data_IF_047180741775
#
_entry.id   IF_047180741775
#
_cell.length_a   1.000
_cell.length_b   1.000
_cell.length_c   1.000
_cell.angle_alpha   90.00
_cell.angle_beta   90.00
_cell.angle_gamma   90.00
#
_symmetry.space_group_name_H-M   'P 1'
#
loop_
_entity.id
_entity.type
_entity.pdbx_description
1 polymer ?
#
# COMPACT_ATOMS: atom_id res chain seq x y z
N UNK A 1 -7.76 12.45 -41.95
CA UNK A 1 -6.70 11.83 -41.01
C UNK A 1 -6.60 12.21 -39.90
N UNK A 2 -7.38 13.17 -39.13
CA UNK A 2 -7.37 13.45 -37.64
C UNK A 2 -7.73 12.30 -36.97
N UNK A 3 -9.20 11.96 -37.17
CA UNK A 3 -9.60 10.57 -36.53
C UNK A 3 -9.12 9.61 -36.51
N UNK A 4 -8.38 9.01 -37.53
CA UNK A 4 -7.61 7.46 -37.53
C UNK A 4 -6.41 7.97 -35.94
N UNK A 5 -6.01 9.52 -35.98
CA UNK A 5 -4.64 9.36 -34.99
C UNK A 5 -5.49 9.73 -33.29
N UNK A 6 -6.82 9.42 -33.33
CA UNK A 6 -7.69 9.69 -32.33
C UNK A 6 -7.53 8.61 -31.74
N UNK A 7 -8.53 7.59 -32.49
CA UNK A 7 -8.71 6.37 -32.33
C UNK A 7 -7.34 5.25 -32.02
N UNK A 8 -6.04 5.58 -32.35
CA UNK A 8 -4.75 5.10 -32.46
C UNK A 8 -4.55 5.43 -30.90
N UNK A 9 -4.59 6.86 -30.26
CA UNK A 9 -3.90 7.38 -29.38
C UNK A 9 -4.93 6.71 -28.19
N UNK A 10 -6.11 6.70 -28.39
CA UNK A 10 -7.42 6.02 -27.60
C UNK A 10 -6.98 4.40 -26.71
N UNK A 11 -6.84 3.53 -28.44
CA UNK A 11 -6.31 2.24 -28.06
C UNK A 11 -5.24 2.01 -27.04
N UNK A 12 -4.24 2.94 -27.07
CA UNK A 12 -2.88 2.80 -26.99
C UNK A 12 -2.97 2.92 -25.22
N UNK A 13 -3.91 3.82 -24.99
CA UNK A 13 -4.71 4.70 -23.46
C UNK A 13 -4.89 3.24 -22.13
N UNK A 14 -5.88 2.58 -23.42
CA UNK A 14 -6.97 1.37 -22.90
C UNK A 14 -5.81 0.35 -22.72
N UNK A 15 -4.77 0.24 -23.48
CA UNK A 15 -3.78 -1.50 -23.36
C UNK A 15 -2.72 -0.47 -21.87
N UNK A 16 -2.33 0.58 -22.02
CA UNK A 16 -1.67 1.07 -20.92
C UNK A 16 -2.53 1.30 -19.44
N UNK A 17 -3.65 1.38 -19.64
CA UNK A 17 -4.71 0.71 -18.47
C UNK A 17 -4.64 -0.22 -17.86
N UNK A 18 -4.91 -1.42 -18.81
CA UNK A 18 -5.37 -3.00 -19.03
C UNK A 18 -3.66 -3.27 -18.27
N UNK A 19 -2.39 -2.94 -18.55
CA UNK A 19 -0.99 -3.13 -17.99
C UNK A 19 -1.16 -2.28 -16.48
N UNK A 20 -1.38 -0.95 -16.11
CA UNK A 20 -1.62 -0.58 -14.64
C UNK A 20 -2.42 -1.56 -13.96
N UNK A 21 -3.92 -2.04 -14.69
CA UNK A 21 -4.68 -2.83 -13.52
C UNK A 21 -3.76 -4.27 -13.39
N UNK A 22 -2.96 -4.74 -13.94
CA UNK A 22 -2.53 -6.03 -13.78
C UNK A 22 -1.45 -5.64 -13.27
N UNK A 23 -0.70 -4.61 -13.15
CA UNK A 23 0.57 -4.68 -12.42
C UNK A 23 -0.02 -4.70 -10.56
N UNK A 24 -1.48 -3.69 -10.74
CA UNK A 24 -1.63 -3.69 -9.31
C UNK A 24 -2.34 -4.77 -8.48
N UNK A 25 -2.81 -5.42 -9.52
CA UNK A 25 -3.38 -6.52 -8.85
C UNK A 25 -2.03 -7.63 -8.61
N UNK A 26 -1.28 -7.82 -9.23
CA UNK A 26 -0.01 -8.21 -8.97
C UNK A 26 0.79 -8.06 -7.44
N UNK A 27 0.93 -6.61 -7.92
CA UNK A 27 1.52 -5.91 -6.03
C UNK A 27 0.45 -6.25 -4.87
N UNK A 28 -1.01 -6.21 -5.22
CA UNK A 28 -1.86 -6.63 -3.51
C UNK A 28 -1.75 -8.19 -3.83
N UNK A 29 -1.31 -9.23 -4.37
CA UNK A 29 -0.43 -10.30 -4.22
C UNK A 29 0.11 -10.62 -3.33
N UNK A 30 1.37 -9.80 -4.03
CA UNK A 30 2.88 -9.45 -3.30
C UNK A 30 2.99 -9.16 -1.81
N UNK A 31 1.90 -7.47 -1.60
CA UNK A 31 1.53 -7.04 -0.27
C UNK A 31 1.09 -8.09 0.34
N UNK A 32 -0.06 -9.10 0.13
CA UNK A 32 -0.27 -10.11 1.09
C UNK A 32 0.07 -11.08 1.10
N UNK A 33 1.06 -11.61 0.39
CA UNK A 33 2.01 -12.25 0.63
C UNK A 33 3.35 -12.16 2.08
N UNK A 34 3.51 -10.65 1.42
CA UNK A 34 4.41 -10.49 2.46
C UNK A 34 3.96 -10.17 3.89
N UNK A 35 2.48 -9.68 3.77
CA UNK A 35 1.94 -9.53 4.97
C UNK A 35 2.05 -10.83 5.86
N UNK A 36 1.55 -11.99 4.92
CA UNK A 36 1.53 -13.14 6.02
C UNK A 36 2.74 -14.00 6.59
N UNK A 37 3.81 -13.22 5.45
CA UNK A 37 5.24 -13.77 5.98
C UNK A 37 5.17 -13.22 7.39
N UNK A 38 5.41 -11.83 7.23
CA UNK A 38 5.79 -10.92 8.38
C UNK A 38 4.83 -11.56 9.65
N UNK A 39 3.16 -11.77 9.46
CA UNK A 39 2.37 -12.00 10.66
C UNK A 39 2.93 -13.63 11.17
N UNK A 40 3.76 -14.52 10.83
CA UNK A 40 3.92 -15.82 10.70
C UNK A 40 5.90 -14.99 11.89
N UNK A 41 6.68 -14.33 10.87
CA UNK A 41 7.37 -14.07 11.89
C UNK A 41 7.30 -13.59 13.71
N UNK A 42 6.12 -12.60 13.64
CA UNK A 42 5.78 -11.75 14.41
C UNK A 42 5.37 -13.07 15.40
N UNK A 43 4.39 -14.20 15.07
CA UNK A 43 4.31 -14.97 15.81
C UNK A 43 5.18 -15.64 16.44
N UNK A 44 6.12 -16.23 15.64
CA UNK A 44 7.60 -16.85 16.33
C UNK A 44 7.94 -16.13 16.95
N UNK A 45 8.15 -14.66 16.94
CA UNK A 45 9.07 -13.92 18.29
C UNK A 45 8.19 -13.79 18.81
N UNK A 46 6.87 -13.62 19.16
CA UNK A 46 6.16 -13.59 20.43
C UNK A 46 6.18 -14.88 21.24
N UNK A 47 5.94 -16.51 20.58
CA UNK A 47 6.12 -17.43 20.88
C UNK A 47 7.26 -17.66 21.79
N UNK A 48 8.54 -16.85 20.71
CA UNK A 48 10.01 -16.99 21.77
C UNK A 48 9.94 -16.65 23.15
N UNK A 49 9.48 -14.99 22.82
CA UNK A 49 9.77 -14.16 23.91
C UNK A 49 8.25 -14.39 25.51
N UNK A 50 7.60 -15.34 24.57
CA UNK A 50 6.79 -15.36 25.88
C UNK A 50 6.80 -17.14 26.16
N UNK A 51 8.04 -17.75 25.47
CA UNK A 51 8.14 -18.95 25.95
C UNK A 51 7.10 -19.76 25.91
N UNK A 52 6.42 -19.76 24.96
CA UNK A 52 5.12 -20.53 25.09
C UNK A 52 4.32 -20.94 23.78
N UNK A 53 4.14 -21.65 23.09
CA UNK A 53 3.05 -22.15 22.41
C UNK A 53 1.95 -22.16 22.21
N UNK A 54 0.95 -21.69 23.39
CA UNK A 54 -0.42 -21.89 23.58
C UNK A 54 -1.00 -19.97 22.63
N UNK A 55 -1.61 -20.36 21.79
CA UNK A 55 -2.20 -19.26 21.10
C UNK A 55 -3.31 -18.09 21.49
N UNK A 56 -4.06 -19.33 23.20
CA UNK A 56 -4.71 -18.21 24.03
C UNK A 56 -4.14 -17.27 25.05
N UNK A 57 -2.76 -17.83 25.57
CA UNK A 57 -1.81 -17.11 26.05
C UNK A 57 -1.60 -15.62 24.97
N UNK A 58 -1.13 -16.11 24.14
CA UNK A 58 -0.21 -14.97 22.80
C UNK A 58 -1.39 -14.14 23.00
N UNK A 59 -2.86 -14.68 22.65
CA UNK A 59 -3.83 -13.62 22.07
C UNK A 59 -4.29 -12.96 23.61
N UNK A 60 -4.32 -13.31 25.22
CA UNK A 60 -4.20 -12.87 26.16
C UNK A 60 -3.30 -11.78 26.23
N UNK A 61 -1.96 -11.84 26.09
CA UNK A 61 -1.03 -10.64 25.59
C UNK A 61 -0.91 -9.53 24.92
N UNK A 62 -1.18 -10.16 23.58
CA UNK A 62 -1.69 -9.29 22.65
C UNK A 62 -2.86 -7.93 23.05
N UNK A 63 -3.87 -8.78 23.60
CA UNK A 63 -5.00 -7.95 23.81
C UNK A 63 -4.75 -7.02 25.38
N UNK A 64 -3.79 -7.33 26.03
CA UNK A 64 -2.55 -6.52 27.33
C UNK A 64 -2.26 -5.55 27.18
N UNK A 65 -1.60 -6.12 25.83
CA UNK A 65 -0.58 -4.37 25.70
C UNK A 65 -1.49 -3.09 24.75
N UNK A 66 -1.24 -2.17 25.53
CA UNK A 66 -2.06 -1.07 24.68
C UNK A 66 -1.26 -0.38 23.23
N UNK A 67 -1.86 -0.58 21.90
CA UNK A 67 -1.16 0.33 21.06
C UNK A 67 -0.20 1.67 21.38
N UNK A 68 1.25 1.56 21.11
CA UNK A 68 1.90 2.86 21.60
C UNK A 68 0.30 3.66 20.66
N UNK A 69 0.45 5.19 20.63
CA UNK A 69 0.16 5.97 19.97
C UNK A 69 0.06 6.50 18.98
N UNK A 70 0.09 6.22 17.97
CA UNK A 70 0.24 6.55 16.52
C UNK A 70 0.73 7.65 16.13
N UNK A 71 2.20 7.90 16.02
CA UNK A 71 2.81 9.14 15.85
C UNK A 71 2.20 10.19 14.50
N UNK A 72 1.37 10.85 14.79
CA UNK A 72 0.90 11.54 13.91
C UNK A 72 1.81 11.92 12.24
N UNK A 73 2.74 12.10 12.36
CA UNK A 73 3.43 12.55 11.68
C UNK A 73 3.96 11.59 10.37
N UNK A 74 3.56 10.76 9.36
CA UNK A 74 3.60 10.31 8.09
C UNK A 74 2.18 10.94 7.21
N UNK A 75 1.08 11.70 7.47
CA UNK A 75 0.00 11.87 6.92
C UNK A 75 0.05 13.68 6.19
N UNK A 76 1.24 14.28 6.79
CA UNK A 76 1.21 15.49 6.33
C UNK A 76 2.11 15.81 5.09
N UNK A 77 3.06 15.08 4.31
CA UNK A 77 3.26 15.03 3.23
C UNK A 77 3.11 15.30 1.89
N UNK A 78 1.60 15.00 1.89
CA UNK A 78 0.84 14.90 0.46
C UNK A 78 0.39 15.40 0.21
N UNK A 79 0.31 16.68 0.66
CA UNK A 79 -0.88 18.83 0.31
C UNK A 79 0.16 19.11 0.23
N UNK A 80 1.02 19.38 -0.71
CA UNK A 80 1.70 20.86 -1.33
C UNK A 80 2.34 20.47 -2.65
N UNK A 81 1.44 20.90 -3.63
CA UNK A 81 2.22 21.02 -4.81
C UNK A 81 1.20 21.06 -5.99
N UNK A 82 -0.12 20.71 -6.09
CA UNK A 82 -1.11 21.13 -7.16
C UNK A 82 -1.21 22.06 -7.69
N UNK A 83 -0.54 23.26 -7.74
CA UNK A 83 -1.14 24.72 -8.11
C UNK A 83 0.16 25.60 -8.33
N UNK A 84 0.72 25.52 -9.42
CA UNK A 84 1.61 27.08 -10.04
C UNK A 84 1.25 27.52 -11.32
N UNK A 85 0.05 28.22 -10.65
CA UNK A 85 -0.41 29.15 -11.82
C UNK A 85 0.46 29.53 -13.19
N UNK A 86 0.14 29.60 -14.26
CA UNK A 86 0.50 30.00 -15.47
C UNK A 86 0.66 31.94 -14.88
N UNK A 87 1.72 32.35 -15.40
CA UNK A 87 2.05 33.65 -15.39
C UNK A 87 2.71 34.02 -16.48
N UNK A 88 1.70 34.18 -17.62
CA UNK A 88 2.20 35.02 -18.24
C UNK A 88 2.25 36.37 -18.03
N UNK A 89 3.17 36.90 -18.57
CA UNK A 89 3.64 38.70 -18.09
C UNK A 89 4.61 39.15 -18.82
N UNK A 90 6.28 38.84 -20.18
CA UNK A 90 5.88 40.15 -20.98
C UNK A 90 6.90 39.72 -21.98
#
# INVERSE_FOLDING_TARGET
>A
MATVNAKNKLKKKLEQLNVAQEKVNELAEITKQAKDEYLIELMGILQTNLETDDLDEIERFVRSVRPLPKSQDQASHMESGAGMEVNHGN
#
